data_IF_452158796961
#
_entry.id   IF_452158796961
#
_cell.length_a   1.000
_cell.length_b   1.000
_cell.length_c   1.000
_cell.angle_alpha   90.00
_cell.angle_beta   90.00
_cell.angle_gamma   90.00
#
_symmetry.space_group_name_H-M   'P 1'
#
loop_
_entity.id
_entity.type
_entity.pdbx_description
1 polymer ?
#
# COMPACT_ATOMS: atom_id res chain seq x y z
N UNK A 1 10.53 31.20 -48.18
CA UNK A 1 10.88 31.10 -49.68
C UNK A 1 12.14 30.68 -50.16
N UNK A 2 12.84 29.72 -50.92
CA UNK A 2 13.85 29.21 -51.51
C UNK A 2 14.75 28.47 -50.61
N UNK A 3 15.19 27.05 -51.16
CA UNK A 3 16.18 26.42 -52.10
C UNK A 3 17.56 26.52 -51.41
N UNK A 4 18.33 25.39 -51.54
CA UNK A 4 18.75 24.59 -52.70
C UNK A 4 19.74 23.00 -52.21
N UNK A 5 19.53 22.37 -52.96
CA UNK A 5 20.20 21.13 -53.43
C UNK A 5 21.54 20.89 -52.66
N UNK A 6 22.80 19.98 -52.49
CA UNK A 6 22.70 18.72 -53.05
C UNK A 6 23.72 17.74 -52.44
N UNK A 7 23.61 16.89 -52.17
CA UNK A 7 24.64 15.37 -52.42
C UNK A 7 25.83 15.17 -52.19
N UNK A 8 26.53 14.77 -51.39
CA UNK A 8 27.88 14.13 -51.58
C UNK A 8 27.70 12.64 -50.91
N UNK A 9 28.52 11.76 -51.77
CA UNK A 9 28.11 10.83 -52.13
C UNK A 9 30.06 9.81 -51.27
N UNK A 10 29.21 8.98 -50.76
CA UNK A 10 30.41 7.75 -50.85
C UNK A 10 30.84 6.74 -49.67
N UNK A 11 30.23 5.98 -50.50
CA UNK A 11 30.09 4.24 -49.23
C UNK A 11 31.76 4.14 -48.79
N UNK A 12 31.55 3.75 -47.52
CA UNK A 12 32.16 2.54 -47.28
C UNK A 12 31.78 1.79 -46.09
N UNK A 13 31.74 0.66 -46.91
CA UNK A 13 30.93 -0.95 -46.63
C UNK A 13 32.39 -1.26 -45.26
N UNK A 14 32.36 -1.60 -44.24
CA UNK A 14 33.71 -2.11 -43.89
C UNK A 14 32.86 -3.14 -42.93
N UNK A 15 32.53 -4.07 -43.59
CA UNK A 15 32.47 -5.47 -43.18
C UNK A 15 33.80 -5.62 -42.41
N UNK A 16 32.78 -5.61 -40.47
CA UNK A 16 34.18 -6.21 -39.98
C UNK A 16 33.24 -7.32 -39.11
N UNK A 17 33.08 -8.26 -39.50
CA UNK A 17 32.48 -9.72 -38.59
C UNK A 17 33.69 -9.74 -37.36
N UNK A 18 33.30 -9.55 -36.27
CA UNK A 18 33.29 -9.70 -35.11
C UNK A 18 32.31 -10.72 -34.94
N UNK A 19 33.30 -12.31 -34.25
CA UNK A 19 32.60 -13.26 -33.79
C UNK A 19 31.77 -13.02 -32.63
N UNK A 20 30.89 -13.45 -32.91
CA UNK A 20 30.06 -14.58 -32.39
C UNK A 20 30.07 -14.49 -30.51
N UNK A 21 30.36 -13.37 -29.74
CA UNK A 21 30.03 -13.33 -28.74
C UNK A 21 28.73 -12.94 -27.60
N UNK A 22 27.64 -13.58 -28.07
CA UNK A 22 26.28 -13.06 -27.29
C UNK A 22 26.42 -13.49 -26.11
N UNK A 23 27.13 -12.01 -25.20
CA UNK A 23 26.96 -11.78 -24.20
C UNK A 23 25.82 -11.79 -23.73
N UNK A 24 25.25 -13.20 -22.92
CA UNK A 24 23.98 -13.41 -22.34
C UNK A 24 24.03 -12.64 -20.97
N UNK A 25 23.52 -11.28 -20.78
CA UNK A 25 23.24 -10.85 -19.67
C UNK A 25 22.04 -11.87 -18.83
N UNK A 26 22.52 -12.24 -17.91
CA UNK A 26 21.66 -12.83 -17.27
C UNK A 26 20.21 -12.02 -16.83
N UNK A 27 18.99 -12.98 -16.93
CA UNK A 27 17.88 -12.69 -17.17
C UNK A 27 17.53 -12.68 -15.33
N UNK A 28 17.48 -11.68 -14.99
CA UNK A 28 17.40 -10.95 -13.47
C UNK A 28 15.85 -10.82 -13.18
N UNK A 29 15.40 -12.34 -12.70
CA UNK A 29 14.09 -12.39 -12.29
C UNK A 29 13.36 -11.10 -11.65
N UNK A 30 12.93 -10.23 -12.02
CA UNK A 30 12.04 -9.15 -11.42
C UNK A 30 11.51 -9.77 -9.83
N UNK A 31 12.51 -9.05 -8.95
CA UNK A 31 11.64 -9.87 -7.50
C UNK A 31 9.80 -10.04 -7.26
N UNK A 32 9.83 -11.54 -7.28
CA UNK A 32 8.49 -11.75 -7.10
C UNK A 32 8.37 -11.29 -5.86
N UNK A 33 7.11 -10.47 -6.21
CA UNK A 33 6.71 -9.85 -4.66
C UNK A 33 5.16 -10.54 -4.42
N UNK A 34 5.31 -11.67 -3.18
CA UNK A 34 4.29 -12.55 -2.85
C UNK A 34 3.42 -11.40 -1.69
N UNK A 35 2.55 -11.04 -2.17
CA UNK A 35 1.57 -10.45 -1.58
C UNK A 35 0.58 -11.31 -0.89
N UNK A 36 0.66 -10.97 0.73
CA UNK A 36 -0.56 -11.91 1.50
C UNK A 36 -1.57 -10.85 2.10
N UNK A 37 -2.89 -11.09 1.74
CA UNK A 37 -3.94 -10.18 2.28
C UNK A 37 -4.21 -10.67 3.24
N UNK A 38 -4.87 -10.06 4.70
CA UNK A 38 -5.45 -10.47 5.69
C UNK A 38 -6.60 -10.24 5.71
N UNK A 39 -8.02 -10.08 5.92
CA UNK A 39 -9.17 -9.52 6.43
C UNK A 39 -9.77 -9.74 7.76
N UNK A 40 -9.33 -8.49 8.50
CA UNK A 40 -10.34 -8.60 9.77
C UNK A 40 -11.47 -7.89 9.67
N UNK A 41 -12.60 -8.12 11.03
CA UNK A 41 -14.07 -7.35 11.28
C UNK A 41 -13.79 -6.35 12.16
N UNK A 42 -13.74 -5.20 12.49
CA UNK A 42 -13.80 -4.20 13.36
C UNK A 42 -15.50 -3.50 13.50
N UNK A 43 -15.97 -3.29 14.68
CA UNK A 43 -17.16 -2.89 15.26
C UNK A 43 -16.88 -1.66 15.58
N UNK A 44 -17.55 -0.65 14.54
CA UNK A 44 -17.50 0.78 15.26
C UNK A 44 -18.79 1.54 15.91
N UNK A 45 -18.95 1.80 16.86
CA UNK A 45 -19.84 2.76 17.23
C UNK A 45 -19.81 3.99 17.63
N UNK A 46 -21.10 4.77 17.60
CA UNK A 46 -20.52 6.26 18.43
C UNK A 46 -21.60 6.55 19.20
N UNK A 47 -21.82 7.70 19.82
CA UNK A 47 -22.32 8.51 20.63
C UNK A 47 -22.47 10.34 20.29
N UNK A 48 -23.13 10.46 19.74
CA UNK A 48 -24.48 10.43 18.96
C UNK A 48 -24.00 8.74 18.18
N UNK A 49 -25.33 8.29 17.81
CA UNK A 49 -25.24 7.60 16.16
C UNK A 49 -25.26 8.08 14.88
N UNK A 50 -25.43 7.50 13.76
CA UNK A 50 -25.41 8.03 12.42
C UNK A 50 -23.94 9.32 12.05
N UNK A 51 -22.65 8.84 13.03
CA UNK A 51 -21.58 9.17 12.35
C UNK A 51 -21.19 8.57 10.63
N UNK A 52 -20.61 9.43 9.97
CA UNK A 52 -19.69 8.54 9.16
C UNK A 52 -18.53 8.03 9.70
N UNK A 53 -18.08 7.14 9.04
CA UNK A 53 -16.78 6.19 9.74
C UNK A 53 -15.75 6.41 8.55
N UNK A 54 -14.82 6.50 8.85
CA UNK A 54 -13.73 6.69 7.70
C UNK A 54 -12.29 5.63 8.32
N UNK A 55 -11.99 5.07 7.08
CA UNK A 55 -10.37 4.45 7.54
C UNK A 55 -9.76 5.21 6.36
N UNK A 56 -8.37 5.90 6.81
CA UNK A 56 -7.48 6.35 6.21
C UNK A 56 -8.36 7.65 4.64
N UNK A 57 -9.38 8.13 5.49
CA UNK A 57 -10.13 8.99 4.84
C UNK A 57 -10.86 8.53 3.88
N UNK A 58 -11.32 7.04 3.91
CA UNK A 58 -11.89 6.32 2.71
C UNK A 58 -13.59 6.10 3.31
N UNK A 59 -14.47 6.49 2.85
CA UNK A 59 -15.80 6.33 3.38
C UNK A 59 -16.76 4.88 3.68
N UNK A 60 -17.00 4.59 4.80
CA UNK A 60 -16.90 3.00 4.80
C UNK A 60 -18.42 3.19 5.21
N UNK A 61 -19.10 3.90 5.98
CA UNK A 61 -20.63 3.75 6.09
C UNK A 61 -21.04 4.75 7.08
N UNK A 62 -21.76 4.38 8.20
CA UNK A 62 -22.13 5.05 9.23
C UNK A 62 -22.22 4.48 10.64
N UNK A 63 -22.34 5.05 11.81
CA UNK A 63 -22.03 3.91 13.11
C UNK A 63 -23.83 3.49 13.40
N UNK A 64 -23.94 2.54 14.07
CA UNK A 64 -23.05 1.59 14.34
C UNK A 64 -22.72 0.98 13.14
N UNK A 65 -21.54 0.43 12.89
CA UNK A 65 -21.27 -0.34 11.66
C UNK A 65 -20.00 -1.50 11.80
N UNK A 66 -20.05 -2.87 11.31
CA UNK A 66 -19.23 -3.40 11.17
C UNK A 66 -18.45 -3.36 9.88
N UNK A 67 -17.38 -2.97 9.54
CA UNK A 67 -16.55 -3.47 8.64
C UNK A 67 -15.65 -4.02 8.09
N UNK A 68 -14.89 -4.80 6.97
CA UNK A 68 -13.82 -5.34 6.75
C UNK A 68 -12.64 -4.33 6.71
N UNK A 69 -11.85 -4.68 7.39
CA UNK A 69 -10.21 -4.31 7.03
C UNK A 69 -9.60 -5.01 6.26
N UNK A 70 -8.86 -4.74 5.15
CA UNK A 70 -8.08 -5.51 4.52
C UNK A 70 -6.64 -5.09 4.69
N UNK A 71 -5.68 -5.41 5.67
CA UNK A 71 -4.19 -5.54 5.34
C UNK A 71 -3.71 -6.21 4.69
N UNK A 72 -2.45 -5.75 3.39
CA UNK A 72 -2.04 -6.28 2.73
C UNK A 72 -0.01 -6.27 3.13
N UNK A 73 0.17 -7.51 3.47
CA UNK A 73 1.37 -7.85 3.72
C UNK A 73 2.53 -7.84 2.51
N UNK A 74 3.36 -7.13 2.52
CA UNK A 74 4.14 -7.05 0.98
C UNK A 74 5.58 -7.71 1.54
N UNK A 75 6.12 -9.02 0.60
CA UNK A 75 6.70 -9.67 0.98
C UNK A 75 8.22 -8.89 0.07
N UNK A 76 8.70 -7.71 0.46
CA UNK A 76 10.08 -7.35 0.13
C UNK A 76 11.61 -8.29 0.47
N UNK A 77 11.61 -8.87 -0.42
CA UNK A 77 13.09 -9.82 -0.58
C UNK A 77 14.13 -9.16 -0.19
N UNK A 78 14.44 -7.71 -0.79
CA UNK A 78 15.90 -7.05 -0.83
C UNK A 78 16.41 -6.72 0.32
N UNK A 79 17.42 -7.66 0.46
CA UNK A 79 18.68 -7.52 1.60
C UNK A 79 18.52 -6.41 1.89
N UNK A 80 18.64 -5.20 1.65
CA UNK A 80 19.17 -4.29 2.03
C UNK A 80 18.61 -2.88 2.14
N UNK A 81 17.16 -2.77 2.19
CA UNK A 81 16.36 -2.02 2.98
C UNK A 81 14.77 -2.46 3.45
N UNK A 82 14.53 -2.39 4.49
CA UNK A 82 13.97 -1.50 5.27
C UNK A 82 12.93 -1.68 6.04
N UNK A 83 12.62 -1.60 7.10
CA UNK A 83 11.40 -1.95 8.15
C UNK A 83 10.30 -1.46 7.77
N UNK A 84 9.71 -1.16 7.07
CA UNK A 84 8.35 -0.87 6.67
C UNK A 84 7.24 -1.34 8.07
N UNK A 85 7.59 -0.56 9.01
CA UNK A 85 6.77 -0.63 10.24
C UNK A 85 4.78 0.30 9.38
N UNK A 86 4.41 -0.53 8.63
CA UNK A 86 3.00 -0.29 8.99
C UNK A 86 2.28 -0.16 10.05
N UNK A 87 3.22 0.71 11.39
CA UNK A 87 3.06 1.80 12.33
C UNK A 87 1.81 2.63 11.78
N UNK A 88 1.06 2.50 12.09
CA UNK A 88 -0.19 4.26 11.59
C UNK A 88 -0.43 4.17 10.11
N UNK A 89 -0.52 2.93 9.84
CA UNK A 89 -1.15 2.75 8.47
C UNK A 89 -2.83 3.03 8.54
N UNK A 90 -3.39 2.93 9.46
CA UNK A 90 -4.64 2.76 9.20
C UNK A 90 -5.26 3.75 10.71
N UNK A 91 -5.93 4.84 10.14
CA UNK A 91 -6.74 5.91 10.86
C UNK A 91 -8.08 5.61 10.94
N UNK A 92 -8.39 5.40 12.19
CA UNK A 92 -10.09 5.15 11.80
C UNK A 92 -10.20 6.57 12.53
N UNK A 93 -11.38 7.26 11.48
CA UNK A 93 -12.02 8.48 11.72
C UNK A 93 -13.72 8.44 11.81
N UNK A 94 -14.23 9.13 13.15
CA UNK A 94 -15.95 9.47 12.79
C UNK A 94 -15.78 10.70 12.28
N UNK A 95 -17.15 11.31 12.19
CA UNK A 95 -17.34 12.70 11.81
C UNK A 95 -18.63 12.95 11.86
N UNK A 96 -19.28 14.19 12.08
CA UNK A 96 -20.99 14.10 12.81
C UNK A 96 -21.04 15.50 12.43
N UNK A 97 -21.78 15.97 11.66
CA UNK A 97 -21.94 17.38 11.84
C UNK A 97 -22.42 17.90 12.82
N UNK A 98 -22.12 18.88 13.58
CA UNK A 98 -21.89 19.90 14.74
C UNK A 98 -21.16 19.41 15.92
N UNK A 99 -20.27 18.49 15.14
CA UNK A 99 -19.82 17.63 16.50
C UNK A 99 -18.41 17.46 16.09
N UNK A 100 -17.49 17.89 17.04
CA UNK A 100 -16.00 17.81 16.67
C UNK A 100 -16.21 15.98 16.04
N UNK A 101 -14.64 15.91 15.05
CA UNK A 101 -14.43 14.91 14.36
C UNK A 101 -13.37 14.00 15.81
N UNK A 102 -13.61 12.99 16.30
CA UNK A 102 -12.69 11.67 16.80
C UNK A 102 -11.97 11.28 15.36
N UNK A 103 -10.65 10.61 16.54
CA UNK A 103 -10.01 10.00 15.42
C UNK A 103 -8.92 8.58 16.61
N UNK A 104 -9.09 7.73 16.32
CA UNK A 104 -8.09 6.58 16.54
C UNK A 104 -7.08 5.82 15.91
N UNK A 105 -6.05 5.86 15.97
CA UNK A 105 -4.88 4.48 15.21
C UNK A 105 -5.43 2.94 15.74
N UNK A 106 -5.71 2.35 13.98
CA UNK A 106 -5.87 1.08 14.57
C UNK A 106 -4.19 0.13 14.49
N UNK A 107 -4.49 -0.30 16.06
CA UNK A 107 -3.33 -1.40 16.78
C UNK A 107 -3.22 -2.80 15.91
N UNK A 108 -2.15 -3.36 15.91
CA UNK A 108 -1.98 -4.63 15.48
C UNK A 108 -0.73 -5.20 16.73
N UNK A 109 -0.69 -6.41 17.44
CA UNK A 109 -0.08 -6.99 18.68
C UNK A 109 1.36 -7.54 17.44
N UNK A 110 1.48 -8.09 16.24
CA UNK A 110 2.29 -8.48 15.38
C UNK A 110 2.37 -7.74 14.29
N UNK A 111 3.50 -7.87 13.51
CA UNK A 111 3.63 -6.87 12.41
C UNK A 111 4.97 -7.75 11.21
N UNK A 112 5.32 -9.17 11.46
CA UNK A 112 6.59 -9.55 11.09
C UNK A 112 5.45 -10.97 10.05
N UNK A 113 5.48 -10.41 8.57
CA UNK A 113 4.64 -11.31 7.74
C UNK A 113 5.92 -11.95 7.18
N UNK A 114 6.74 -13.21 8.02
CA UNK A 114 7.84 -14.31 7.78
C UNK A 114 7.25 -15.31 6.71
N UNK A 115 8.42 -15.49 6.94
CA UNK A 115 8.50 -16.84 5.57
C UNK A 115 8.87 -18.06 5.63
N UNK A 116 8.94 -18.87 7.01
CA UNK A 116 8.89 -20.09 7.04
C UNK A 116 8.18 -20.19 8.98
N UNK A 117 7.20 -21.68 8.82
CA UNK A 117 6.63 -22.51 9.80
C UNK A 117 6.29 -21.56 11.28
N UNK A 118 6.53 -20.41 11.65
CA UNK A 118 6.12 -19.69 12.72
C UNK A 118 5.95 -17.95 12.42
N UNK A 119 5.29 -18.53 11.16
CA UNK A 119 4.54 -16.99 11.18
C UNK A 119 3.34 -16.67 12.00
N UNK A 120 4.08 -15.08 12.60
CA UNK A 120 3.09 -13.82 13.46
C UNK A 120 2.32 -13.17 12.31
N UNK A 121 1.35 -13.70 11.37
CA UNK A 121 0.20 -13.03 10.73
C UNK A 121 0.25 -11.68 11.79
N UNK A 122 -0.11 -10.25 11.75
CA UNK A 122 -0.71 -9.39 12.51
C UNK A 122 -1.92 -9.74 12.79
N UNK A 123 -2.29 -9.48 14.27
CA UNK A 123 -3.74 -9.57 14.83
C UNK A 123 -4.07 -8.45 15.14
N UNK A 124 -4.85 -7.93 14.98
CA UNK A 124 -5.85 -6.56 15.78
C UNK A 124 -5.98 -6.66 17.53
N UNK A 125 -4.86 -5.76 17.86
CA UNK A 125 -5.37 -5.83 19.43
C UNK A 125 -6.72 -5.00 19.87
N UNK A 126 -7.30 -4.89 19.03
CA UNK A 126 -8.65 -4.04 19.21
C UNK A 126 -9.49 -3.96 17.99
N UNK A 127 -10.63 -4.90 18.17
CA UNK A 127 -12.10 -5.38 17.48
C UNK A 127 -13.03 -4.37 17.70
N UNK A 128 -13.25 -3.83 18.64
CA UNK A 128 -14.35 -2.88 19.08
C UNK A 128 -13.97 -1.61 19.25
N UNK A 129 -14.78 -0.36 18.62
CA UNK A 129 -14.59 1.09 19.01
C UNK A 129 -15.70 1.41 19.17
N UNK A 130 -15.76 2.39 20.38
CA UNK A 130 -16.79 3.09 20.68
C UNK A 130 -16.76 4.58 20.46
N UNK A 131 -16.98 5.36 19.81
CA UNK A 131 -16.58 7.01 19.92
C UNK A 131 -17.85 8.00 20.49
N UNK A 132 -17.27 8.77 21.98
CA UNK A 132 -17.89 9.96 21.87
C UNK A 132 -17.53 10.91 21.54
N UNK A 133 -18.42 11.46 20.81
CA UNK A 133 -18.50 12.99 19.85
C UNK A 133 -18.78 13.93 20.88
N UNK A 134 -17.97 15.41 20.75
CA UNK A 134 -18.12 16.76 21.81
C UNK A 134 -18.70 17.21 20.64
N UNK A 135 -19.65 18.27 20.97
CA UNK A 135 -20.74 18.99 19.71
C UNK A 135 -19.40 20.50 19.72
N UNK A 136 -19.36 20.66 18.59
CA UNK A 136 -18.68 21.70 18.42
C UNK A 136 -19.38 22.99 18.62
N UNK A 137 -18.55 24.28 19.58
CA UNK A 137 -19.35 25.22 20.25
C UNK A 137 -19.67 26.33 19.25
#
# INVERSE_FOLDING_TARGET
MRTHRMIFLSLFFSLAAYLGGCVSIPYVDPPRTEETSLTFRIKVSSDPKDAEVYVNNILYGRTPVELPLTVVCNRRKDWLEDRREVKGQYILRVSKKGYKNAAEPIEFDYFWCGTNNNEYLPDLKKREYDFKLEKEE
#
